data_IF_453667304456
#
_entry.id   IF_453667304456
#
_cell.length_a   1.000
_cell.length_b   1.000
_cell.length_c   1.000
_cell.angle_alpha   90.00
_cell.angle_beta   90.00
_cell.angle_gamma   90.00
#
_symmetry.space_group_name_H-M   'P 1'
#
loop_
_entity.id
_entity.type
_entity.pdbx_description
1 polymer ?
#
# COMPACT_ATOMS: atom_id res chain seq x y z
N UNK A 1 8.86 -54.07 -25.81
CA UNK A 1 8.98 -54.83 -25.22
C UNK A 1 10.33 -55.04 -24.82
N UNK A 2 11.24 -54.60 -23.93
CA UNK A 2 12.03 -55.25 -23.45
C UNK A 2 12.53 -54.49 -22.12
N UNK A 3 13.38 -55.12 -21.51
CA UNK A 3 13.63 -54.33 -19.91
C UNK A 3 14.55 -53.75 -19.67
N UNK A 4 14.64 -51.90 -19.08
CA UNK A 4 15.47 -51.53 -18.47
C UNK A 4 15.72 -52.09 -16.81
N UNK A 5 17.22 -52.89 -17.12
CA UNK A 5 17.57 -53.55 -15.67
C UNK A 5 18.23 -52.52 -15.04
N UNK A 6 17.92 -51.88 -13.89
CA UNK A 6 18.38 -51.40 -12.89
C UNK A 6 19.39 -51.73 -12.28
N UNK A 7 19.99 -51.23 -12.63
CA UNK A 7 22.18 -51.28 -11.29
C UNK A 7 21.72 -50.63 -10.37
N UNK A 8 21.68 -51.03 -9.07
CA UNK A 8 21.88 -50.13 -7.65
C UNK A 8 23.66 -50.54 -7.21
N UNK A 9 24.26 -49.37 -7.71
CA UNK A 9 25.46 -49.40 -6.71
C UNK A 9 25.55 -49.23 -5.23
N UNK A 10 26.74 -50.31 -4.46
CA UNK A 10 26.40 -50.44 -2.96
C UNK A 10 27.43 -49.09 -2.57
N UNK A 11 26.71 -48.90 -0.90
CA UNK A 11 27.07 -47.21 -0.60
C UNK A 11 28.70 -47.66 -0.20
N UNK A 12 29.40 -46.38 0.14
CA UNK A 12 30.90 -46.62 0.57
C UNK A 12 31.26 -46.77 1.75
N UNK A 13 32.01 -47.92 1.85
CA UNK A 13 32.71 -47.89 3.42
C UNK A 13 32.97 -46.80 4.65
N UNK A 14 32.37 -47.37 5.45
CA UNK A 14 32.75 -46.29 6.60
C UNK A 14 34.03 -46.16 7.58
N UNK A 15 34.26 -45.02 7.31
CA UNK A 15 36.28 -44.88 8.11
C UNK A 15 35.91 -45.41 9.13
N UNK A 16 37.07 -46.21 9.62
CA UNK A 16 37.55 -47.53 11.19
C UNK A 16 38.01 -46.11 11.29
N UNK A 17 37.73 -44.89 12.13
CA UNK A 17 38.05 -44.31 13.61
C UNK A 17 39.46 -45.08 14.76
N UNK A 18 40.34 -45.16 14.80
CA UNK A 18 41.27 -45.78 15.97
C UNK A 18 40.81 -45.61 17.24
N UNK A 19 40.64 -46.30 18.11
CA UNK A 19 39.72 -46.29 19.53
C UNK A 19 40.76 -45.38 20.47
N UNK A 20 40.29 -44.45 20.94
CA UNK A 20 41.17 -43.18 21.42
C UNK A 20 41.77 -44.45 22.88
N UNK A 21 42.84 -43.58 23.31
CA UNK A 21 43.98 -43.95 24.28
C UNK A 21 43.50 -44.19 25.70
N UNK A 22 42.93 -45.33 26.21
CA UNK A 22 42.23 -45.51 27.66
C UNK A 22 43.40 -44.98 28.60
N UNK A 23 43.23 -43.62 29.12
CA UNK A 23 43.81 -43.50 30.78
C UNK A 23 43.60 -41.90 30.67
N UNK A 24 43.38 -41.67 32.05
CA UNK A 24 43.34 -40.38 32.38
C UNK A 24 41.92 -39.04 33.06
N UNK A 25 41.69 -39.95 34.19
CA UNK A 25 40.64 -38.85 34.97
C UNK A 25 39.55 -38.67 34.58
N UNK A 26 38.12 -38.58 35.45
CA UNK A 26 37.13 -37.99 35.06
C UNK A 26 37.43 -36.45 34.48
N UNK A 27 36.87 -36.64 32.96
CA UNK A 27 36.73 -35.42 32.60
C UNK A 27 35.34 -35.13 32.82
N UNK A 28 35.65 -33.89 33.37
CA UNK A 28 34.31 -32.94 33.86
C UNK A 28 33.25 -32.15 32.82
N UNK A 29 32.71 -32.74 32.41
CA UNK A 29 31.78 -32.57 31.70
C UNK A 29 31.25 -30.92 31.67
N UNK A 30 31.80 -30.01 30.95
CA UNK A 30 31.53 -28.94 30.24
C UNK A 30 30.48 -28.83 28.97
N UNK A 31 29.55 -28.44 29.59
CA UNK A 31 28.47 -28.18 28.69
C UNK A 31 28.69 -26.92 27.92
N UNK A 32 28.13 -27.86 26.45
CA UNK A 32 28.48 -27.29 25.33
C UNK A 32 27.92 -25.64 25.62
N UNK A 33 28.74 -24.62 25.34
CA UNK A 33 27.93 -23.24 25.50
C UNK A 33 27.24 -23.08 24.23
N UNK A 34 25.88 -23.09 24.36
CA UNK A 34 25.14 -23.13 23.67
C UNK A 34 25.03 -21.38 22.93
N UNK A 35 26.04 -20.70 22.67
CA UNK A 35 25.90 -19.60 21.89
C UNK A 35 24.62 -19.66 21.05
N UNK A 36 23.97 -18.23 21.82
CA UNK A 36 22.41 -17.58 21.48
C UNK A 36 22.98 -17.81 19.76
N UNK A 37 22.15 -18.12 18.93
CA UNK A 37 22.37 -17.89 17.29
C UNK A 37 21.71 -15.99 17.74
N UNK A 38 22.86 -15.39 17.38
CA UNK A 38 22.72 -13.66 16.96
C UNK A 38 22.02 -13.85 15.76
N UNK A 39 21.05 -13.32 15.51
CA UNK A 39 20.59 -13.22 14.19
C UNK A 39 21.02 -12.07 13.60
N UNK A 40 21.81 -11.87 12.37
CA UNK A 40 22.16 -10.88 11.70
C UNK A 40 21.11 -9.32 11.88
N UNK A 41 21.50 -8.20 12.04
CA UNK A 41 20.63 -7.33 12.23
C UNK A 41 19.67 -7.11 10.87
N UNK A 42 18.31 -6.99 11.88
CA UNK A 42 17.28 -5.89 11.61
C UNK A 42 16.82 -6.17 10.04
N UNK A 43 17.30 -6.99 8.96
CA UNK A 43 16.45 -6.75 7.65
C UNK A 43 15.75 -7.66 7.39
N UNK A 44 14.93 -7.30 7.22
CA UNK A 44 12.97 -8.38 6.43
C UNK A 44 12.88 -8.43 5.43
N UNK A 45 13.64 -9.88 5.86
CA UNK A 45 13.82 -10.25 3.89
C UNK A 45 12.37 -11.39 3.94
N UNK A 46 11.17 -11.20 4.41
CA UNK A 46 10.00 -12.20 4.67
C UNK A 46 10.00 -13.57 4.44
N UNK A 47 11.39 -14.16 4.26
CA UNK A 47 12.05 -15.55 4.97
C UNK A 47 11.81 -16.42 6.33
N UNK A 48 11.34 -15.65 7.36
CA UNK A 48 11.90 -15.99 8.58
C UNK A 48 9.93 -16.45 8.91
N UNK A 49 9.64 -17.49 9.08
CA UNK A 49 8.64 -18.83 9.29
C UNK A 49 7.64 -17.34 10.22
N UNK A 50 6.50 -17.03 10.62
CA UNK A 50 5.80 -16.28 11.48
C UNK A 50 4.28 -17.75 11.77
N UNK A 51 3.82 -17.20 12.66
CA UNK A 51 2.58 -18.05 13.59
C UNK A 51 1.36 -17.20 12.58
N UNK A 52 0.70 -17.90 12.03
CA UNK A 52 -0.21 -17.57 10.98
C UNK A 52 -1.59 -16.50 12.54
N UNK A 53 -1.65 -15.29 12.49
CA UNK A 53 -2.65 -14.79 13.44
C UNK A 53 -3.82 -13.98 13.15
N UNK A 54 -5.11 -14.72 13.05
CA UNK A 54 -6.24 -13.68 12.74
C UNK A 54 -6.03 -12.12 12.65
N UNK A 55 -6.29 -11.38 11.97
CA UNK A 55 -6.03 -9.56 11.72
C UNK A 55 -7.46 -9.16 11.33
N UNK A 56 -7.15 -8.28 12.33
CA UNK A 56 -8.30 -7.03 11.95
C UNK A 56 -8.87 -6.85 11.22
N UNK A 57 -9.67 -6.70 10.45
CA UNK A 57 -10.69 -6.41 8.65
C UNK A 57 -11.72 -5.52 9.09
N UNK A 58 -11.59 -4.63 8.14
CA UNK A 58 -12.48 -3.42 7.47
C UNK A 58 -13.22 -4.30 6.51
N UNK A 59 -14.16 -5.00 6.06
CA UNK A 59 -14.86 -5.62 5.14
C UNK A 59 -15.93 -5.09 4.37
N UNK A 60 -15.63 -4.29 3.48
CA UNK A 60 -16.96 -3.81 2.88
C UNK A 60 -18.03 -4.45 1.91
N UNK A 61 -17.48 -5.55 2.13
CA UNK A 61 -18.18 -6.52 0.81
C UNK A 61 -19.75 -6.66 1.15
N UNK A 62 -19.56 -7.51 2.59
CA UNK A 62 -21.34 -7.40 3.02
C UNK A 62 -21.79 -6.19 2.93
N UNK A 63 -21.49 -4.99 3.49
CA UNK A 63 -22.64 -4.23 3.32
C UNK A 63 -22.90 -3.98 1.42
N UNK A 64 -21.96 -3.80 0.88
CA UNK A 64 -22.40 -4.04 -1.09
C UNK A 64 -23.32 -5.04 -0.76
N UNK A 65 -23.12 -6.07 -0.78
CA UNK A 65 -24.11 -7.23 -1.02
C UNK A 65 -25.57 -6.90 -0.30
N UNK A 66 -25.64 -6.37 0.91
CA UNK A 66 -26.99 -6.27 1.66
C UNK A 66 -27.78 -5.18 0.95
N UNK A 67 -26.87 -3.89 0.37
CA UNK A 67 -27.69 -3.11 -0.23
C UNK A 67 -28.01 -3.21 -2.14
N UNK A 68 -27.47 -4.57 -2.70
CA UNK A 68 -28.03 -5.03 -4.20
C UNK A 68 -28.80 -5.76 -3.34
N UNK A 69 -29.10 -6.54 -2.77
CA UNK A 69 -30.20 -7.22 -2.20
C UNK A 69 -31.12 -6.23 -1.70
N UNK A 70 -31.28 -4.94 -1.05
CA UNK A 70 -32.03 -4.29 -1.06
C UNK A 70 -32.53 -3.44 -1.82
N UNK A 71 -32.08 -3.06 -3.01
CA UNK A 71 -32.20 -2.44 -4.25
C UNK A 71 -33.30 -2.88 -4.88
N UNK A 72 -33.43 -4.81 -4.37
CA UNK A 72 -34.49 -5.29 -5.03
C UNK A 72 -35.97 -5.37 -5.00
N UNK A 73 -35.95 -4.63 -3.68
CA UNK A 73 -37.42 -3.77 -3.59
C UNK A 73 -37.55 -2.74 -2.81
N UNK A 74 -36.53 -1.98 -2.34
CA UNK A 74 -36.51 -0.73 -1.83
C UNK A 74 -36.62 -0.09 -3.09
N UNK A 75 -37.89 0.63 -2.91
CA UNK A 75 -37.80 1.88 -4.09
C UNK A 75 -37.03 3.33 -3.82
N UNK A 76 -37.39 3.44 -2.45
CA UNK A 76 -36.63 5.34 -2.04
C UNK A 76 -36.52 4.22 -0.56
N UNK A 77 -35.72 5.27 0.15
CA UNK A 77 -35.25 5.78 1.70
C UNK A 77 -36.59 5.33 2.66
N UNK A 78 -37.71 5.67 2.10
CA UNK A 78 -38.94 5.35 3.01
C UNK A 78 -39.19 4.15 3.28
N UNK A 79 -38.65 2.96 2.11
CA UNK A 79 -38.87 1.55 2.07
C UNK A 79 -37.67 0.98 3.39
N UNK A 80 -36.56 1.36 3.66
CA UNK A 80 -35.65 0.85 4.47
C UNK A 80 -35.85 0.91 6.03
N UNK A 81 -36.02 -0.44 6.61
CA UNK A 81 -35.43 -0.71 7.36
C UNK A 81 -34.55 0.40 8.19
N UNK A 82 -35.28 1.03 10.03
CA UNK A 82 -33.94 1.26 10.55
C UNK A 82 -33.36 0.48 11.05
N UNK A 83 -31.99 0.51 11.13
CA UNK A 83 -30.84 0.17 11.45
C UNK A 83 -30.90 0.18 13.55
N UNK A 84 -31.17 -0.56 14.21
CA UNK A 84 -30.86 -0.96 15.42
C UNK A 84 -29.58 -0.77 16.22
N UNK A 85 -29.28 0.29 16.93
CA UNK A 85 -28.37 0.23 18.15
C UNK A 85 -28.10 -0.94 18.24
N UNK A 86 -27.80 -2.03 17.75
CA UNK A 86 -27.01 -3.15 18.85
C UNK A 86 -26.02 -4.09 17.48
N UNK A 87 -25.21 -4.96 18.47
CA UNK A 87 -23.84 -5.55 17.05
C UNK A 87 -24.28 -6.28 16.46
N UNK A 88 -25.82 -6.86 17.00
CA UNK A 88 -26.49 -7.90 16.07
C UNK A 88 -26.63 -7.67 14.65
N UNK A 89 -26.99 -6.12 14.49
CA UNK A 89 -26.77 -5.30 13.14
C UNK A 89 -26.12 -4.88 12.28
N UNK A 90 -24.71 -5.54 13.09
CA UNK A 90 -23.70 -4.50 12.57
C UNK A 90 -23.25 -5.55 10.60
N UNK A 91 -24.25 -7.00 10.74
CA UNK A 91 -23.72 -7.02 9.29
C UNK A 91 -25.25 -6.80 8.44
N UNK A 92 -25.82 -6.14 8.82
CA UNK A 92 -27.27 -5.78 8.37
C UNK A 92 -27.00 -4.06 7.59
N UNK A 93 -25.65 -3.51 7.96
CA UNK A 93 -25.07 -2.23 7.60
C UNK A 93 -24.73 -2.08 6.48
N UNK A 94 -25.58 -0.85 5.47
CA UNK A 94 -25.00 -0.83 4.37
C UNK A 94 -24.03 0.47 4.25
N UNK A 95 -23.39 0.30 2.93
CA UNK A 95 -22.40 1.21 2.63
C UNK A 95 -22.88 3.23 2.51
N UNK A 96 -22.15 4.19 2.10
CA UNK A 96 -22.53 5.03 3.17
C UNK A 96 -23.76 5.98 1.48
N UNK A 97 -23.33 5.61 0.03
CA UNK A 97 -23.88 5.32 -0.99
C UNK A 97 -25.73 4.95 -0.36
N UNK A 98 -25.51 4.34 0.39
CA UNK A 98 -27.50 3.60 0.29
C UNK A 98 -28.10 4.70 1.55
N UNK A 99 -27.44 5.56 1.89
CA UNK A 99 -27.85 7.00 3.18
C UNK A 99 -27.51 8.52 2.35
N UNK A 100 -27.72 8.48 1.51
CA UNK A 100 -28.02 10.03 0.54
C UNK A 100 -28.76 11.08 1.93
N UNK A 101 -29.60 10.99 2.66
CA UNK A 101 -30.48 11.82 3.91
C UNK A 101 -29.41 11.57 5.32
N UNK A 102 -28.90 10.60 5.32
CA UNK A 102 -28.34 10.43 6.86
C UNK A 102 -26.25 10.82 6.09
N UNK A 103 -25.61 11.47 6.41
CA UNK A 103 -24.49 11.50 6.01
C UNK A 103 -23.67 11.06 7.37
N UNK A 104 -24.20 11.58 8.66
CA UNK A 104 -23.57 10.93 9.90
C UNK A 104 -23.21 9.73 9.75
N UNK A 105 -23.76 8.56 8.94
CA UNK A 105 -23.14 7.26 8.76
C UNK A 105 -21.94 7.13 8.16
N UNK A 106 -21.08 8.15 7.82
CA UNK A 106 -19.65 8.34 7.25
C UNK A 106 -18.53 9.00 8.19
N UNK A 107 -19.57 9.40 9.39
CA UNK A 107 -18.59 9.49 10.21
C UNK A 107 -17.61 9.06 11.11
N UNK A 108 -16.11 8.68 10.78
CA UNK A 108 -15.23 7.54 11.03
C UNK A 108 -14.65 7.83 12.48
N UNK A 109 -15.28 7.88 13.38
CA UNK A 109 -14.32 7.93 14.57
C UNK A 109 -14.26 6.55 15.24
N UNK A 110 -14.73 5.23 14.88
CA UNK A 110 -14.03 3.92 15.90
C UNK A 110 -12.58 3.63 14.68
N UNK A 111 -11.25 3.78 15.65
CA UNK A 111 -9.85 3.39 15.61
C UNK A 111 -9.94 1.76 15.07
N UNK A 112 -9.42 1.81 13.98
CA UNK A 112 -8.98 0.04 13.49
C UNK A 112 -7.47 -0.34 13.73
N UNK A 113 -6.57 0.55 13.21
CA UNK A 113 -5.34 0.55 13.28
C UNK A 113 -4.38 1.25 13.00
N UNK A 114 -3.06 1.66 13.58
CA UNK A 114 -2.43 2.02 13.34
C UNK A 114 -0.98 1.33 12.68
N UNK A 115 -0.37 1.91 11.57
CA UNK A 115 0.39 0.93 10.51
C UNK A 115 1.45 1.84 10.31
N UNK A 116 2.35 1.35 10.66
CA UNK A 116 4.13 1.78 10.89
C UNK A 116 5.26 1.28 10.12
N UNK A 117 6.00 1.83 9.51
CA UNK A 117 7.26 1.14 9.03
C UNK A 117 8.24 0.96 10.04
N UNK A 118 9.18 0.20 9.55
CA UNK A 118 10.51 -0.08 10.54
C UNK A 118 10.72 0.86 10.59
N UNK A 119 11.72 2.43 9.40
CA UNK A 119 11.79 3.32 9.65
C UNK A 119 10.71 4.28 9.84
N UNK A 120 11.15 5.07 10.83
CA UNK A 120 10.32 6.04 11.35
C UNK A 120 10.11 7.22 10.63
N UNK A 121 9.96 7.64 9.20
CA UNK A 121 9.82 8.85 8.74
C UNK A 121 8.17 9.52 8.55
N UNK A 122 7.93 10.49 8.91
CA UNK A 122 6.88 11.33 8.66
C UNK A 122 6.33 10.72 7.24
N UNK A 123 4.82 11.01 7.24
CA UNK A 123 4.23 10.84 6.30
C UNK A 123 3.64 12.16 5.47
N UNK A 124 3.78 12.79 4.63
CA UNK A 124 3.03 13.79 4.41
C UNK A 124 1.98 13.82 3.06
N UNK A 125 1.78 12.70 2.26
CA UNK A 125 0.86 12.46 1.67
C UNK A 125 0.03 11.13 1.70
N UNK A 126 -1.07 11.08 1.03
CA UNK A 126 -1.53 9.33 0.96
C UNK A 126 -2.63 9.42 0.29
N UNK A 127 -2.33 8.12 -0.50
CA UNK A 127 -3.69 7.95 -1.65
C UNK A 127 -4.49 6.90 -1.87
N UNK A 128 -5.72 6.80 -1.55
CA UNK A 128 -6.03 5.08 -2.09
C UNK A 128 -5.71 4.90 -3.50
N UNK A 129 -5.69 3.77 -3.79
CA UNK A 129 -5.68 2.98 -5.26
C UNK A 129 -7.23 3.37 -5.64
N UNK A 130 -7.77 4.04 -7.08
CA UNK A 130 -8.80 4.03 -7.22
C UNK A 130 -9.59 3.13 -7.19
N UNK A 131 -9.18 1.44 -7.52
CA UNK A 131 -9.98 0.44 -7.11
C UNK A 131 -10.06 0.28 -5.43
N UNK A 132 -9.85 1.20 -4.72
CA UNK A 132 -9.92 0.88 -3.17
C UNK A 132 -8.99 -0.32 -2.69
N UNK A 133 -8.60 -1.11 -3.44
CA UNK A 133 -7.46 -2.38 -3.10
C UNK A 133 -6.24 -2.03 -2.30
N UNK A 134 -5.50 -0.75 -2.64
CA UNK A 134 -4.63 -0.74 -1.94
C UNK A 134 -4.15 0.79 -1.24
N UNK A 135 -4.31 1.23 0.27
CA UNK A 135 -3.44 2.56 0.23
C UNK A 135 -1.79 2.81 0.28
N UNK A 136 -1.51 3.73 -0.57
CA UNK A 136 -0.70 4.44 -0.89
C UNK A 136 0.04 5.93 0.21
N UNK A 137 1.09 5.44 0.89
CA UNK A 137 1.85 6.80 1.54
C UNK A 137 3.02 7.43 1.41
N UNK A 138 3.78 7.97 1.22
CA UNK A 138 4.40 8.75 0.98
C UNK A 138 5.20 9.65 1.60
N UNK A 139 6.13 9.48 2.40
CA UNK A 139 6.89 9.69 3.23
C UNK A 139 7.97 10.32 2.78
N UNK A 140 8.59 11.30 4.09
CA UNK A 140 9.84 12.41 3.84
C UNK A 140 11.09 11.93 3.39
N UNK A 141 10.87 10.65 3.27
CA UNK A 141 12.34 9.51 2.61
C UNK A 141 12.53 9.52 1.07
N UNK A 142 11.24 10.03 0.67
CA UNK A 142 11.16 9.54 -0.70
C UNK A 142 10.38 8.17 -1.13
N UNK A 143 9.91 7.47 0.72
CA UNK A 143 9.22 6.49 -0.31
C UNK A 143 8.06 5.94 -0.26
N UNK A 144 7.44 5.37 -1.49
CA UNK A 144 6.27 4.85 -0.94
C UNK A 144 5.96 3.54 -0.34
N UNK A 145 4.71 3.51 0.78
CA UNK A 145 4.68 2.07 1.37
C UNK A 145 3.48 2.31 0.96
N UNK A 146 3.28 0.80 0.51
CA UNK A 146 2.28 0.30 0.10
C UNK A 146 1.40 -0.40 1.02
N UNK A 147 0.02 -0.11 1.48
CA UNK A 147 -1.14 -1.16 2.49
C UNK A 147 -2.17 -1.64 2.01
N UNK A 148 -2.62 -2.82 2.35
CA UNK A 148 -3.56 -3.66 2.49
C UNK A 148 -5.05 -2.03 2.39
N UNK A 149 -5.87 -2.67 1.60
CA UNK A 149 -6.95 -1.63 1.81
C UNK A 149 -8.21 -2.38 3.17
N UNK A 150 -8.15 -3.60 2.89
CA UNK A 150 -8.92 -4.62 3.79
C UNK A 150 -8.40 -4.47 5.39
N UNK A 151 -6.85 -4.93 5.31
CA UNK A 151 -6.40 -5.71 6.48
C UNK A 151 -5.57 -4.77 7.13
N UNK A 152 -5.14 -3.40 6.38
CA UNK A 152 -4.22 -2.64 6.44
C UNK A 152 -2.67 -3.29 6.65
N UNK A 153 -2.65 -4.58 6.46
CA UNK A 153 -0.97 -5.14 5.95
C UNK A 153 -0.12 -4.60 5.51
N UNK A 154 1.21 -4.31 5.45
CA UNK A 154 2.20 -3.83 4.88
C UNK A 154 2.25 -4.98 3.69
N UNK A 155 2.37 -4.68 2.58
CA UNK A 155 2.60 -4.91 1.45
C UNK A 155 3.66 -4.83 0.68
N UNK A 156 4.24 -3.90 0.44
CA UNK A 156 5.58 -3.20 -0.28
C UNK A 156 5.81 -2.37 -0.11
N UNK A 157 7.22 -2.01 -0.11
CA UNK A 157 8.05 -0.45 -0.16
C UNK A 157 8.31 -0.13 -1.50
N UNK A 158 8.85 0.66 -1.65
CA UNK A 158 9.18 1.15 -2.93
C UNK A 158 10.03 2.43 -2.85
N UNK A 159 11.41 2.83 -3.44
CA UNK A 159 11.95 4.31 -3.17
C UNK A 159 11.37 5.12 -4.41
N UNK A 160 10.76 5.50 -4.44
CA UNK A 160 9.91 6.34 -5.32
C UNK A 160 10.47 7.96 -5.91
N UNK A 161 10.77 8.83 -4.71
CA UNK A 161 11.54 9.86 -4.76
C UNK A 161 12.95 10.24 -4.46
N UNK A 162 14.00 10.69 -4.79
CA UNK A 162 14.99 10.76 -3.46
C UNK A 162 14.72 12.35 -2.79
N UNK A 163 14.10 12.77 -2.99
CA UNK A 163 13.41 13.84 -1.95
C UNK A 163 11.96 13.70 -1.19
N UNK A 164 11.33 14.27 -0.56
CA UNK A 164 10.10 14.03 0.53
C UNK A 164 8.85 14.12 -0.82
N UNK A 165 7.95 12.78 -0.65
CA UNK A 165 6.96 13.53 -1.30
C UNK A 165 5.87 14.15 -0.81
N UNK A 166 5.56 15.04 -1.75
CA UNK A 166 4.38 16.65 -0.83
C UNK A 166 2.87 16.09 -1.33
N UNK A 167 3.04 15.27 -2.57
CA UNK A 167 1.60 15.55 -2.91
C UNK A 167 1.78 14.28 -4.14
N UNK A 168 0.27 13.30 -3.92
CA UNK A 168 0.05 12.23 -4.61
C UNK A 168 -1.46 12.32 -5.39
N UNK A 169 -1.48 12.01 -6.45
CA UNK A 169 -3.27 12.29 -7.19
C UNK A 169 -2.98 11.29 -8.34
N UNK A 170 -4.42 10.70 -8.29
CA UNK A 170 -5.07 9.44 -9.31
C UNK A 170 -5.42 10.32 -10.41
N UNK A 171 -5.49 10.52 -11.39
CA UNK A 171 -6.12 10.71 -12.68
C UNK A 171 -7.87 9.76 -12.47
N UNK A 172 -8.42 10.60 -13.09
CA UNK A 172 -10.04 10.08 -13.35
C UNK A 172 -10.25 9.06 -13.91
N UNK A 173 -9.87 8.65 -14.56
CA UNK A 173 -9.52 7.26 -15.51
C UNK A 173 -9.04 6.29 -14.55
N UNK A 174 -8.15 6.45 -13.90
CA UNK A 174 -8.08 5.32 -13.06
C UNK A 174 -6.63 4.86 -13.16
N UNK A 175 -6.09 5.18 -14.81
CA UNK A 175 -4.51 4.41 -15.23
C UNK A 175 -3.51 5.52 -14.50
N UNK A 176 -3.47 6.56 -13.99
CA UNK A 176 -2.27 6.91 -14.06
C UNK A 176 -2.76 7.44 -12.83
N UNK A 177 -1.02 7.56 -11.30
CA UNK A 177 -0.98 8.34 -10.03
C UNK A 177 -0.17 9.44 -10.78
N UNK A 178 0.05 10.56 -10.46
CA UNK A 178 0.97 11.50 -10.83
C UNK A 178 1.40 11.83 -8.87
N UNK A 179 2.62 12.38 -8.89
CA UNK A 179 3.41 12.69 -7.89
C UNK A 179 4.27 13.68 -7.24
N UNK A 180 4.29 14.62 -6.79
CA UNK A 180 5.40 15.42 -6.50
C UNK A 180 6.21 15.84 -5.71
N UNK A 181 7.49 15.78 -6.05
CA UNK A 181 8.47 16.04 -4.47
C UNK A 181 8.58 17.53 -3.74
N UNK A 182 9.24 17.87 -3.07
CA UNK A 182 10.36 18.48 -2.21
C UNK A 182 11.24 19.64 -3.45
N UNK A 183 11.69 18.31 -4.80
CA UNK A 183 12.89 18.67 -5.42
C UNK A 183 12.62 19.45 -6.73
N UNK A 184 10.94 19.54 -6.96
CA UNK A 184 10.51 20.30 -7.79
C UNK A 184 10.40 18.79 -8.80
N UNK A 185 10.47 17.47 -8.92
CA UNK A 185 10.12 16.63 -9.65
C UNK A 185 8.89 16.27 -9.89
N UNK A 186 8.83 15.66 -10.72
CA UNK A 186 7.21 15.05 -11.12
C UNK A 186 7.22 13.84 -11.85
N UNK A 187 6.28 12.36 -11.24
CA UNK A 187 6.98 11.69 -11.61
C UNK A 187 5.26 10.53 -11.75
N UNK A 188 5.39 9.91 -13.19
CA UNK A 188 4.16 9.51 -13.48
C UNK A 188 4.63 8.07 -13.31
N UNK A 189 2.98 7.41 -12.82
CA UNK A 189 3.20 6.03 -12.39
C UNK A 189 1.77 5.20 -12.78
N UNK A 190 2.33 4.19 -12.82
CA UNK A 190 1.02 2.85 -13.74
C UNK A 190 0.59 2.54 -12.32
N UNK A 191 -0.73 1.77 -12.46
CA UNK A 191 -1.94 0.96 -10.92
C UNK A 191 -0.58 0.22 -11.00
N UNK A 192 0.80 -0.43 -11.52
CA UNK A 192 0.89 -1.50 -10.71
C UNK A 192 2.68 -0.79 -9.97
N UNK A 193 2.77 0.38 -9.77
CA UNK A 193 3.79 1.28 -8.98
C UNK A 193 4.82 1.74 -10.26
N UNK A 194 5.14 0.98 -11.26
CA UNK A 194 5.79 1.33 -12.18
C UNK A 194 5.74 2.80 -12.72
N UNK A 195 7.21 3.52 -12.58
CA UNK A 195 7.79 4.69 -12.73
C UNK A 195 7.81 4.43 -14.26
N UNK A 196 6.71 5.56 -15.22
CA UNK A 196 7.20 5.55 -16.82
C UNK A 196 7.59 6.93 -17.22
N UNK A 197 7.91 8.09 -16.28
CA UNK A 197 8.21 9.41 -16.55
C UNK A 197 8.60 10.37 -15.37
N UNK A 198 9.79 10.63 -15.94
CA UNK A 198 10.78 11.53 -14.60
C UNK A 198 10.25 13.06 -15.55
N UNK A 199 10.32 14.32 -14.97
CA UNK A 199 10.48 15.54 -15.43
C UNK A 199 10.75 16.17 -14.58
N UNK A 200 11.70 17.30 -14.42
CA UNK A 200 11.92 18.32 -13.48
C UNK A 200 10.49 19.58 -13.62
N UNK A 201 9.68 19.59 -12.71
CA UNK A 201 8.42 20.59 -13.51
C UNK A 201 8.75 21.83 -13.05
N UNK A 202 9.22 22.02 -11.71
CA UNK A 202 10.05 23.35 -10.90
C UNK A 202 10.88 23.29 -10.18
N UNK A 203 11.90 24.23 -10.06
CA UNK A 203 12.95 24.71 -9.38
C UNK A 203 12.57 24.65 -7.77
N UNK A 204 11.75 24.65 -7.47
CA UNK A 204 11.11 25.29 -6.06
C UNK A 204 10.11 23.60 -5.49
N UNK A 205 9.95 23.41 -4.61
CA UNK A 205 8.56 22.65 -3.37
C UNK A 205 7.77 22.49 -4.66
N UNK A 206 7.45 21.39 -4.74
CA UNK A 206 5.33 21.10 -5.37
C UNK A 206 4.73 20.72 -4.11
N UNK A 207 4.25 21.07 -4.08
CA UNK A 207 3.15 21.55 -2.77
C UNK A 207 2.17 20.68 -3.13
N UNK A 208 1.25 20.79 -4.34
CA UNK A 208 0.50 20.71 -4.28
C UNK A 208 -0.07 20.22 -5.87
N UNK A 209 -0.70 19.16 -6.09
CA UNK A 209 -0.97 18.71 -7.69
C UNK A 209 -2.47 18.63 -7.69
N UNK A 210 -3.37 18.82 -8.66
CA UNK A 210 -4.75 18.66 -8.85
C UNK A 210 -5.02 17.76 -10.08
N UNK A 211 -5.95 16.68 -10.24
CA UNK A 211 -6.06 16.03 -11.89
C UNK A 211 -7.91 16.45 -12.43
N UNK A 212 -7.81 17.05 -13.67
CA UNK A 212 -9.14 18.22 -14.23
C UNK A 212 -9.33 17.01 -14.89
N UNK A 213 -11.16 16.62 -14.94
CA UNK A 213 -11.80 15.83 -15.66
C UNK A 213 -11.72 16.40 -17.25
N UNK A 214 -11.92 17.51 -17.61
CA UNK A 214 -12.35 18.16 -18.90
C UNK A 214 -11.84 19.00 -19.55
N UNK A 215 -10.38 18.44 -19.78
CA UNK A 215 -9.06 19.34 -20.17
C UNK A 215 -9.01 18.54 -21.71
N UNK A 216 -9.36 18.56 -22.63
CA UNK A 216 -9.28 18.79 -24.19
C UNK A 216 -9.23 19.58 -24.59
N UNK A 217 -9.47 20.97 -23.87
CA UNK A 217 -9.76 22.11 -24.71
C UNK A 217 -8.50 23.37 -23.98
N UNK A 218 -7.99 23.08 -23.33
CA UNK A 218 -7.27 24.34 -22.32
C UNK A 218 -5.43 23.67 -23.43
N UNK A 219 -5.21 23.71 -24.60
CA UNK A 219 -4.28 23.88 -25.20
C UNK A 219 -4.37 25.17 -25.79
N UNK A 220 -5.77 25.89 -25.83
CA UNK A 220 -5.95 27.47 -26.46
C UNK A 220 -6.22 28.50 -25.21
N UNK A 221 -6.10 27.93 -24.10
CA UNK A 221 -6.61 28.99 -22.65
C UNK A 221 -5.49 29.16 -21.84
N UNK A 222 -3.89 29.80 -22.28
CA UNK A 222 -3.51 30.41 -21.47
C UNK A 222 -3.30 31.70 -20.71
N UNK A 223 -4.40 31.53 -20.85
CA UNK A 223 -4.84 33.27 -20.65
C UNK A 223 -6.17 33.76 -19.35
N UNK A 224 -6.87 32.75 -18.87
CA UNK A 224 -7.50 32.71 -17.49
C UNK A 224 -7.12 32.55 -16.12
N UNK A 225 -6.01 33.15 -15.86
CA UNK A 225 -5.78 32.99 -14.07
C UNK A 225 -5.24 34.53 -14.07
N UNK A 226 -6.01 34.95 -13.15
CA UNK A 226 -6.08 36.18 -12.10
C UNK A 226 -5.00 36.84 -11.75
N UNK A 227 -4.54 37.83 -12.15
CA UNK A 227 -2.59 38.21 -11.75
C UNK A 227 -2.22 38.44 -10.23
N UNK A 228 -2.59 37.29 -9.36
CA UNK A 228 -1.95 37.07 -8.28
C UNK A 228 -1.69 35.97 -7.58
N UNK A 229 -1.54 34.97 -7.75
CA UNK A 229 -0.92 33.44 -7.83
C UNK A 229 0.15 33.28 -8.21
N UNK A 230 1.40 32.91 -8.51
CA UNK A 230 2.78 32.74 -9.06
C UNK A 230 2.38 31.33 -9.38
N UNK A 231 2.14 31.07 -11.06
CA UNK A 231 2.52 29.65 -11.67
C UNK A 231 1.43 28.72 -11.59
N UNK A 232 1.05 28.70 -12.78
CA UNK A 232 0.01 27.70 -13.36
C UNK A 232 0.58 27.06 -14.04
N UNK A 233 1.09 25.84 -14.50
CA UNK A 233 1.15 25.28 -15.87
C UNK A 233 0.81 23.67 -15.90
N UNK A 234 0.48 23.72 -17.18
CA UNK A 234 -0.78 22.64 -17.53
C UNK A 234 0.07 21.40 -18.33
N UNK A 235 0.26 20.39 -17.80
CA UNK A 235 0.86 19.11 -18.05
C UNK A 235 -0.18 18.30 -19.05
N UNK A 236 -0.17 18.20 -20.18
CA UNK A 236 -0.70 16.88 -21.04
C UNK A 236 -0.05 15.48 -20.94
N UNK A 237 -0.44 14.61 -20.82
CA UNK A 237 0.10 13.36 -21.21
C UNK A 237 -0.80 11.81 -21.36
N UNK A 238 -0.50 11.42 -22.95
CA UNK A 238 -1.18 10.03 -23.00
C UNK A 238 -2.76 9.99 -22.78
N UNK A 239 -4.15 11.00 -23.22
CA UNK A 239 -5.14 11.17 -22.96
C UNK A 239 -5.43 11.71 -21.27
N UNK A 240 -4.72 11.42 -20.84
CA UNK A 240 -4.88 11.98 -19.03
C UNK A 240 -3.93 13.54 -19.04
N UNK A 241 -5.17 14.80 -18.62
CA UNK A 241 -5.00 15.97 -18.67
C UNK A 241 -4.40 16.45 -17.39
N UNK A 242 -3.34 16.51 -16.65
CA UNK A 242 -3.19 17.06 -15.79
C UNK A 242 -2.95 18.24 -15.25
N UNK A 243 -3.79 19.02 -14.30
CA UNK A 243 -3.74 20.07 -13.75
C UNK A 243 -3.11 20.68 -13.06
N UNK A 244 -1.34 21.05 -13.06
CA UNK A 244 -0.99 21.20 -11.79
C UNK A 244 -0.63 22.70 -11.55
N UNK A 245 -1.97 22.91 -10.09
CA UNK A 245 -2.14 23.67 -9.66
C UNK A 245 -1.16 23.51 -8.35
N UNK A 246 -0.43 24.41 -8.36
CA UNK A 246 0.61 25.12 -7.35
C UNK A 246 0.26 26.57 -6.64
N UNK A 247 -0.51 26.63 -5.56
CA UNK A 247 -0.51 27.95 -4.89
C UNK A 247 0.64 27.80 -3.58
N UNK A 248 1.52 29.02 -3.85
CA UNK A 248 2.34 29.47 -2.98
C UNK A 248 2.06 31.15 -2.53
N UNK A 249 1.92 31.33 -1.02
CA UNK A 249 2.36 30.65 -0.19
C UNK A 249 1.95 29.79 1.16
#
# INVERSE_FOLDING_TARGET
MIQVGMFSMPPPPIPQGKPPPMGGGPQQFQPLSFKPFKAPDGEFDGKRLRKSVMRKTVDYNCSVVNMLENRVWQRDERDRCTLQADVCYASEMLPPIAYPMNPINAVVTKFVRTSTNKAKCPIFCLAWTPEGRRLVTGASSGEFTLWNGLTFNFETILQAHDSSVRTMVWSHNDQWMVTGDTGGFVKYWQTNMNNVKLFQAHKDPVRGLRTNIRMIILSKLRQFAPAKERILEIFGWNDAAFLLVLILP
#
